data_IF_984288967196
#
_entry.id   IF_984288967196
#
_cell.length_a   1.000
_cell.length_b   1.000
_cell.length_c   1.000
_cell.angle_alpha   90.00
_cell.angle_beta   90.00
_cell.angle_gamma   90.00
#
_symmetry.space_group_name_H-M   'P 1'
#
loop_
_entity.id
_entity.type
_entity.pdbx_description
1 polymer ?
#
# COMPACT_ATOMS: atom_id res chain seq x y z
N UNK A 1 -13.97 3.36 6.50
CA UNK A 1 -12.40 2.60 5.50
C UNK A 1 -11.60 3.42 6.55
N UNK A 2 -11.30 4.02 6.99
CA UNK A 2 -9.88 3.99 7.98
C UNK A 2 -9.71 2.85 9.00
N UNK A 3 -10.53 1.94 9.49
CA UNK A 3 -10.29 1.51 10.41
C UNK A 3 -9.95 -0.19 9.47
N UNK A 4 -10.41 -0.36 8.53
CA UNK A 4 -9.89 -1.55 7.35
C UNK A 4 -8.21 -1.06 7.09
N UNK A 5 -7.88 -0.30 6.72
CA UNK A 5 -6.65 -0.20 6.41
C UNK A 5 -5.33 0.04 7.33
N UNK A 6 -5.80 0.35 8.29
CA UNK A 6 -5.15 0.46 9.35
C UNK A 6 -4.55 -0.75 10.15
N UNK A 7 -5.84 -1.92 9.89
CA UNK A 7 -5.41 -3.40 10.26
C UNK A 7 -4.75 -4.13 9.03
N UNK A 8 -5.65 -3.81 7.64
CA UNK A 8 -4.88 -4.45 6.72
C UNK A 8 -4.04 -4.08 6.07
N UNK A 9 -3.43 -2.80 6.06
CA UNK A 9 -2.45 -2.52 5.49
C UNK A 9 -1.23 -1.48 6.48
N UNK A 10 -1.31 -2.35 7.66
CA UNK A 10 -0.12 -1.56 8.79
C UNK A 10 1.09 -1.81 8.35
N UNK A 11 2.22 -0.95 8.86
CA UNK A 11 3.72 -1.81 8.87
C UNK A 11 4.33 -2.79 8.59
N UNK A 12 3.47 -3.88 9.70
CA UNK A 12 3.82 -4.91 10.08
C UNK A 12 2.79 -5.79 9.22
N UNK A 13 2.07 -5.64 8.45
CA UNK A 13 1.64 -5.98 7.20
C UNK A 13 1.91 -6.11 5.64
N UNK A 14 2.84 -4.76 5.74
CA UNK A 14 3.70 -4.40 4.36
C UNK A 14 5.29 -5.17 4.43
N UNK A 15 5.38 -5.24 6.05
CA UNK A 15 6.87 -6.17 5.97
C UNK A 15 6.31 -7.91 5.61
N UNK A 16 5.37 -8.09 6.22
CA UNK A 16 5.07 -9.44 5.95
C UNK A 16 4.00 -10.11 4.55
N UNK A 17 4.10 -9.06 3.38
CA UNK A 17 3.32 -8.98 2.09
C UNK A 17 3.24 -10.14 1.52
N UNK A 18 4.49 -11.02 1.68
CA UNK A 18 4.74 -12.35 0.93
C UNK A 18 3.89 -13.21 1.14
N UNK A 19 3.74 -13.08 2.92
CA UNK A 19 3.23 -14.48 3.42
C UNK A 19 1.29 -14.26 3.22
N UNK A 20 1.02 -13.33 3.16
CA UNK A 20 -0.29 -12.75 3.01
C UNK A 20 -1.05 -12.95 1.64
N UNK A 21 -0.49 -13.34 0.66
CA UNK A 21 -0.47 -13.35 -0.72
C UNK A 21 -1.62 -14.52 -0.87
N UNK A 22 -1.53 -15.30 -0.64
CA UNK A 22 -2.78 -16.52 -0.04
C UNK A 22 -3.89 -16.24 0.07
N UNK A 23 -4.23 -15.59 1.17
CA UNK A 23 -5.09 -14.54 2.14
C UNK A 23 -6.39 -13.53 1.32
N UNK A 24 -5.18 -12.94 0.65
CA UNK A 24 -5.15 -11.63 -0.29
C UNK A 24 -6.18 -11.67 -2.01
N UNK A 25 -5.59 -13.52 -2.25
CA UNK A 25 -6.52 -13.83 -3.35
C UNK A 25 -7.54 -15.02 -3.04
N UNK A 26 -7.74 -15.16 -1.71
CA UNK A 26 -8.90 -16.05 -1.37
C UNK A 26 -9.97 -15.84 -1.34
N UNK A 27 -11.24 -16.76 -2.13
CA UNK A 27 -12.87 -16.10 -1.91
C UNK A 27 -13.43 -15.76 -0.62
N UNK A 28 -12.70 -15.15 0.38
CA UNK A 28 -12.73 -14.56 1.38
C UNK A 28 -13.43 -13.69 1.31
N UNK A 29 -14.49 -13.06 2.25
CA UNK A 29 -14.94 -11.51 2.34
C UNK A 29 -13.80 -10.69 2.86
N UNK A 30 -13.06 -11.21 3.42
CA UNK A 30 -11.68 -9.89 3.76
C UNK A 30 -10.57 -9.90 2.46
N UNK A 31 -10.31 -10.76 1.92
CA UNK A 31 -9.54 -11.33 0.23
C UNK A 31 -10.69 -10.43 -0.67
N UNK A 32 -12.28 -10.19 -1.13
CA UNK A 32 -13.05 -9.29 -1.70
C UNK A 32 -12.34 -7.93 -1.01
N UNK A 33 -12.87 -7.44 0.15
CA UNK A 33 -12.98 -6.38 0.54
C UNK A 33 -11.26 -5.55 0.53
N UNK A 34 -10.57 -6.18 0.56
CA UNK A 34 -9.09 -5.75 0.54
C UNK A 34 -8.90 -5.43 -0.73
N UNK A 35 -9.04 -6.43 -2.09
CA UNK A 35 -9.05 -5.89 -3.19
C UNK A 35 -10.08 -4.54 -3.96
N UNK A 36 -11.13 -4.44 -3.66
CA UNK A 36 -12.34 -3.76 -3.71
C UNK A 36 -11.41 -2.45 -2.57
N UNK A 37 -11.13 -2.26 -1.76
CA UNK A 37 -10.50 -1.36 -1.28
C UNK A 37 -9.25 -0.22 -1.55
N UNK A 38 -8.17 -1.27 -2.41
CA UNK A 38 -7.19 -1.16 -3.45
C UNK A 38 -7.61 -0.32 -4.82
N UNK A 39 -8.70 -1.10 -5.16
CA UNK A 39 -9.33 -0.27 -6.27
C UNK A 39 -9.82 1.22 -6.20
N UNK A 40 -10.68 1.09 -5.47
CA UNK A 40 -11.01 2.39 -4.81
C UNK A 40 -10.00 3.56 -4.42
N UNK A 41 -8.61 3.12 -3.24
CA UNK A 41 -7.68 4.45 -3.58
C UNK A 41 -6.91 4.12 -4.71
N UNK A 42 -6.77 3.20 -5.80
CA UNK A 42 -6.22 3.53 -7.34
C UNK A 42 -7.15 4.51 -7.73
N UNK A 43 -8.43 4.31 -8.09
CA UNK A 43 -9.24 5.00 -8.86
C UNK A 43 -9.62 6.27 -8.30
N UNK A 44 -9.92 6.47 -7.31
CA UNK A 44 -10.08 8.21 -6.43
C UNK A 44 -9.62 8.68 -5.79
N UNK A 45 -8.02 8.08 -5.52
CA UNK A 45 -6.90 8.84 -5.25
C UNK A 45 -7.07 9.49 -3.52
N UNK A 46 -8.22 8.72 -2.66
CA UNK A 46 -9.00 9.84 -1.49
C UNK A 46 -8.01 9.89 -0.63
N UNK A 47 -7.07 9.77 -0.59
CA UNK A 47 -5.72 9.71 0.47
C UNK A 47 -4.39 10.24 0.11
N UNK A 48 -3.74 11.44 0.91
CA UNK A 48 -2.47 11.74 0.48
C UNK A 48 -1.63 10.86 1.47
N UNK A 49 -0.58 11.03 0.92
CA UNK A 49 0.91 10.59 2.08
C UNK A 49 0.90 10.79 3.51
N UNK A 50 0.53 12.13 3.56
CA UNK A 50 0.42 12.35 4.81
C UNK A 50 -0.95 11.39 5.75
N UNK A 51 -1.83 11.46 5.22
CA UNK A 51 -3.18 10.33 5.77
C UNK A 51 -2.79 9.13 5.52
N UNK A 52 -1.93 8.60 4.28
CA UNK A 52 -1.88 7.25 4.83
C UNK A 52 -0.75 6.48 5.59
N UNK A 53 0.57 8.15 5.94
CA UNK A 53 1.46 7.74 7.13
C UNK A 53 0.54 7.72 8.76
N UNK A 54 -0.20 8.59 8.31
CA UNK A 54 -0.98 8.45 9.90
C UNK A 54 -2.09 7.31 10.02
N UNK A 55 -2.72 6.31 9.13
CA UNK A 55 -2.97 5.25 8.83
C UNK A 55 -2.91 4.34 9.38
N UNK A 56 -1.46 4.09 8.47
CA UNK A 56 -0.91 2.61 8.04
C UNK A 56 0.67 3.01 9.01
N UNK A 57 1.22 4.03 9.30
CA UNK A 57 2.69 3.87 9.96
C UNK A 57 3.75 3.87 8.75
N UNK A 58 3.03 4.24 7.38
CA UNK A 58 4.32 3.87 6.46
C UNK A 58 4.01 4.98 5.48
N UNK A 59 5.46 5.72 5.56
CA UNK A 59 5.42 6.83 4.78
C UNK A 59 5.88 7.17 3.41
N UNK A 60 5.35 8.38 2.44
CA UNK A 60 5.89 8.48 1.64
C UNK A 60 6.04 9.85 1.11
N UNK A 61 7.50 10.11 0.79
CA UNK A 61 7.76 11.72 0.73
C UNK A 61 6.75 12.42 -0.61
N UNK A 62 5.41 12.14 -1.36
CA UNK A 62 5.43 12.19 -2.18
C UNK A 62 3.88 10.76 -2.57
N UNK A 63 2.83 11.42 -3.31
CA UNK A 63 1.54 11.43 -3.54
C UNK A 63 2.05 10.16 -4.63
N UNK A 64 2.29 10.60 -5.76
CA UNK A 64 2.65 9.90 -6.70
C UNK A 64 3.32 8.68 -6.52
N UNK A 65 4.33 8.83 -5.31
CA UNK A 65 5.37 7.47 -4.94
C UNK A 65 4.52 6.52 -4.23
N UNK A 66 3.73 6.95 -3.27
CA UNK A 66 2.29 6.30 -2.36
C UNK A 66 1.87 5.38 -3.80
N UNK A 67 1.28 6.17 -4.77
CA UNK A 67 0.23 5.55 -5.57
C UNK A 67 0.97 5.06 -6.96
N UNK A 68 2.16 4.75 -6.81
CA UNK A 68 2.78 3.77 -7.92
C UNK A 68 3.27 2.58 -6.83
N UNK A 69 3.21 2.56 -5.13
CA UNK A 69 3.39 1.02 -4.49
C UNK A 69 1.80 0.60 -4.71
N UNK A 70 1.32 1.44 -4.18
CA UNK A 70 -0.35 0.73 -4.51
C UNK A 70 -0.49 0.40 -5.87
N UNK A 71 -0.01 1.07 -6.72
CA UNK A 71 -0.11 0.32 -8.22
C UNK A 71 1.01 -1.11 -7.66
N UNK A 72 2.16 -1.26 -7.80
CA UNK A 72 2.53 -2.72 -7.67
C UNK A 72 2.20 -3.56 -6.74
N UNK A 73 1.62 -3.10 -5.68
CA UNK A 73 0.94 -4.00 -4.61
C UNK A 73 -0.29 -4.64 -5.15
N UNK A 74 -1.09 -4.02 -6.02
CA UNK A 74 -2.51 -4.64 -6.77
C UNK A 74 -1.66 -5.71 -8.15
N UNK A 75 -0.88 -5.22 -8.58
CA UNK A 75 -0.65 -6.04 -9.47
C UNK A 75 0.16 -7.19 -9.14
N UNK A 76 1.37 -7.41 -7.85
CA UNK A 76 1.38 -8.23 -6.81
C UNK A 76 0.51 -9.33 -6.68
N UNK A 77 -0.78 -8.87 -6.21
CA UNK A 77 -1.88 -9.81 -5.81
C UNK A 77 -2.77 -9.75 -6.68
N UNK A 78 -3.28 -9.24 -8.14
CA UNK A 78 -4.11 -9.55 -8.44
C UNK A 78 -3.82 -9.08 -10.19
N UNK A 79 -2.42 -8.96 -10.77
CA UNK A 79 -2.13 -8.84 -11.97
C UNK A 79 -0.93 -9.89 -12.05
N UNK A 80 -0.17 -9.67 -12.91
CA UNK A 80 1.05 -10.49 -13.71
C UNK A 80 2.28 -10.31 -12.54
N UNK A 81 2.59 -9.39 -11.55
CA UNK A 81 3.60 -9.07 -10.98
C UNK A 81 4.26 -10.08 -9.90
N UNK A 82 5.39 -10.67 -10.02
CA UNK A 82 5.74 -12.20 -9.51
C UNK A 82 6.45 -11.61 -8.39
N UNK A 83 6.87 -10.76 -7.98
CA UNK A 83 7.78 -10.06 -6.71
C UNK A 83 7.03 -8.96 -5.88
N UNK A 84 7.01 -9.17 -4.72
CA UNK A 84 6.53 -7.85 -3.84
C UNK A 84 6.85 -6.60 -4.08
N UNK A 85 6.37 -5.70 -4.01
CA UNK A 85 6.97 -4.08 -4.30
C UNK A 85 7.38 -4.05 -2.66
N UNK A 86 8.23 -3.42 -3.04
CA UNK A 86 9.17 -2.53 -1.31
C UNK A 86 8.65 -1.53 -1.33
N UNK A 87 8.57 -1.30 0.09
CA UNK A 87 8.16 -0.39 0.95
C UNK A 87 9.15 0.47 0.72
N UNK A 88 9.14 2.27 0.89
CA UNK A 88 10.26 2.97 0.91
C UNK A 88 10.70 2.92 2.23
N UNK A 89 12.08 2.72 2.22
CA UNK A 89 12.59 3.18 3.50
C UNK A 89 12.21 4.15 4.48
N UNK A 90 11.94 4.03 5.06
CA UNK A 90 11.81 5.42 6.43
C UNK A 90 12.41 5.58 6.97
N UNK A 91 14.14 5.32 6.90
CA UNK A 91 15.00 6.37 7.09
C UNK A 91 15.69 6.93 5.67
N UNK A 92 14.97 6.48 4.87
CA UNK A 92 15.97 6.73 3.31
C UNK A 92 15.65 8.74 2.90
N UNK A 93 16.93 9.28 2.97
CA UNK A 93 16.93 10.91 2.40
C UNK A 93 15.80 11.43 1.85
N UNK A 94 15.24 12.58 2.28
CA UNK A 94 13.91 13.06 1.39
C UNK A 94 14.90 13.18 -0.18
N UNK A 95 13.89 13.34 -1.58
CA UNK A 95 14.09 13.20 -2.43
C UNK A 95 15.24 14.80 -2.82
N UNK A 96 15.90 14.89 -3.85
CA UNK A 96 16.60 16.22 -3.98
C UNK A 96 16.41 17.39 -4.10
N UNK A 97 14.77 17.16 -4.48
CA UNK A 97 14.10 18.43 -4.66
C UNK A 97 13.95 18.99 -3.64
N UNK A 98 13.65 18.81 -1.95
CA UNK A 98 13.78 19.17 -1.06
C UNK A 98 14.98 19.13 0.03
N UNK A 99 16.39 19.41 -0.94
CA UNK A 99 17.34 19.67 -0.13
C UNK A 99 17.86 21.12 -0.61
N UNK A 100 16.79 22.03 -0.71
CA UNK A 100 17.26 23.18 -1.72
C UNK A 100 16.67 24.63 -0.63
#
# INVERSE_FOLDING_TARGET
>A
MAGFFSGALNVEFIDDIHTMKPGAVGKTPYARHLKEALEHLLSERPAGSTDWALMTGVSFWEDDRLYSYLKDLYDYFYGDREEPPVAPDAEAPPPEKYWR
#
